data_IF_607740974884
#
_entry.id   IF_607740974884
#
_cell.length_a   1.000
_cell.length_b   1.000
_cell.length_c   1.000
_cell.angle_alpha   90.00
_cell.angle_beta   90.00
_cell.angle_gamma   90.00
#
_symmetry.space_group_name_H-M   'P 1'
#
loop_
_entity.id
_entity.type
_entity.pdbx_description
1 polymer ?
#
# COMPACT_ATOMS: atom_id res chain seq x y z
N UNK A 1 11.99 -7.66 15.91
CA UNK A 1 11.53 -8.65 15.03
C UNK A 1 11.80 -7.95 13.59
N UNK A 2 12.82 -8.74 12.94
CA UNK A 2 13.28 -7.87 11.42
C UNK A 2 12.18 -6.95 10.74
N UNK A 3 10.82 -7.22 10.87
CA UNK A 3 10.06 -5.99 10.47
C UNK A 3 10.44 -4.90 10.62
N UNK A 4 10.24 -4.75 11.99
CA UNK A 4 10.91 -3.08 12.62
C UNK A 4 12.01 -2.68 12.67
N UNK A 5 13.31 -3.26 12.40
CA UNK A 5 14.54 -3.09 12.27
C UNK A 5 14.30 -2.66 10.87
N UNK A 6 13.79 -2.96 9.77
CA UNK A 6 13.33 -2.61 8.74
C UNK A 6 13.20 -1.43 8.25
N UNK A 7 11.70 -1.27 9.22
CA UNK A 7 10.78 0.11 8.96
C UNK A 7 11.89 1.33 10.02
N UNK A 8 12.38 0.88 10.58
CA UNK A 8 13.15 1.89 11.42
C UNK A 8 14.39 2.60 10.17
N UNK A 9 14.92 1.55 9.85
CA UNK A 9 16.32 1.83 8.50
C UNK A 9 15.33 2.86 7.40
N UNK A 10 14.26 2.70 7.04
CA UNK A 10 13.18 3.68 6.14
C UNK A 10 13.23 5.14 6.99
N UNK A 11 13.28 4.82 8.05
CA UNK A 11 13.23 6.00 8.81
C UNK A 11 11.51 6.62 8.60
N UNK A 12 11.44 7.20 10.05
CA UNK A 12 10.10 7.32 10.56
C UNK A 12 9.22 8.47 9.35
N UNK A 13 9.82 9.19 8.92
CA UNK A 13 9.40 10.33 8.20
C UNK A 13 8.89 10.05 6.64
N UNK A 14 9.82 9.44 6.08
CA UNK A 14 9.58 8.41 4.66
C UNK A 14 8.36 7.84 4.89
N UNK A 15 8.31 6.78 5.64
CA UNK A 15 7.65 5.91 6.21
C UNK A 15 5.86 6.98 6.07
N UNK A 16 6.01 7.94 6.96
CA UNK A 16 4.47 9.03 7.11
C UNK A 16 4.36 9.57 5.31
N UNK A 17 5.41 10.01 4.71
CA UNK A 17 4.85 10.56 3.34
C UNK A 17 4.31 9.15 2.45
N UNK A 18 4.90 8.16 2.69
CA UNK A 18 4.17 6.87 1.76
C UNK A 18 2.95 7.02 2.13
N UNK A 19 2.39 6.16 3.61
CA UNK A 19 1.31 5.99 3.95
C UNK A 19 0.67 7.30 3.68
N UNK A 20 0.98 8.70 3.47
CA UNK A 20 0.18 9.68 3.37
C UNK A 20 -0.11 9.90 1.78
N UNK A 21 0.73 9.79 0.85
CA UNK A 21 0.43 9.43 -0.45
C UNK A 21 -0.93 8.36 -0.92
N UNK A 22 -0.69 7.09 -0.51
CA UNK A 22 -1.37 6.09 -0.39
C UNK A 22 -2.40 6.58 0.13
N UNK A 23 -3.14 7.55 1.33
CA UNK A 23 -3.85 7.64 1.86
C UNK A 23 -4.54 8.90 0.65
N UNK A 24 -4.01 9.60 0.15
CA UNK A 24 -4.57 10.56 -1.07
C UNK A 24 -4.69 9.99 -2.09
N UNK A 25 -3.78 8.91 -2.64
CA UNK A 25 -4.63 7.68 -3.61
C UNK A 25 -5.92 7.09 -3.46
N UNK A 26 -6.49 6.95 -2.13
CA UNK A 26 -7.39 6.18 -1.79
C UNK A 26 -8.21 7.35 -1.76
N UNK A 27 -8.02 8.56 -1.11
CA UNK A 27 -9.48 9.69 -1.27
C UNK A 27 -9.52 9.51 -2.79
N UNK A 28 -8.28 9.90 -3.87
CA UNK A 28 -8.77 10.29 -5.60
C UNK A 28 -9.62 8.99 -5.83
N UNK A 29 -9.25 7.77 -5.62
CA UNK A 29 -9.81 6.71 -5.78
C UNK A 29 -11.81 6.57 -5.40
N UNK A 30 -11.97 6.89 -4.29
CA UNK A 30 -13.52 7.05 -3.64
C UNK A 30 -13.94 8.56 -4.40
N UNK A 31 -13.17 9.53 -4.11
CA UNK A 31 -13.87 11.16 -4.91
C UNK A 31 -14.46 10.86 -6.48
N UNK A 32 -13.45 9.71 -6.84
CA UNK A 32 -13.64 9.46 -8.71
C UNK A 32 -14.95 8.51 -8.78
N UNK A 33 -15.14 7.99 -8.41
CA UNK A 33 -15.96 6.75 -7.73
C UNK A 33 -17.48 7.53 -7.16
N UNK A 34 -17.26 8.03 -6.78
CA UNK A 34 -18.65 9.21 -6.14
C UNK A 34 -19.29 10.07 -6.98
N UNK A 35 -17.65 11.06 -7.66
CA UNK A 35 -18.60 11.98 -9.10
C UNK A 35 -19.26 11.05 -9.94
N UNK A 36 -18.49 10.19 -10.44
CA UNK A 36 -19.35 9.22 -11.58
C UNK A 36 -20.74 8.59 -11.42
N UNK A 37 -20.85 8.45 -9.69
CA UNK A 37 -22.25 8.21 -9.00
C UNK A 37 -23.06 9.31 -9.25
N UNK A 38 -22.74 10.55 -8.98
CA UNK A 38 -23.15 12.18 -9.10
C UNK A 38 -23.72 11.64 -10.25
N UNK A 39 -22.97 11.48 -11.46
CA UNK A 39 -23.04 12.31 -13.00
C UNK A 39 -23.88 10.55 -13.57
N UNK A 40 -23.93 9.51 -13.68
CA UNK A 40 -25.02 8.66 -13.50
C UNK A 40 -26.03 8.56 -12.86
N UNK A 41 -26.33 9.68 -11.85
CA UNK A 41 -28.25 10.03 -11.41
C UNK A 41 -28.47 10.67 -12.18
N UNK A 42 -27.68 11.95 -12.29
CA UNK A 42 -28.02 12.94 -13.05
C UNK A 42 -28.04 12.75 -14.67
N UNK A 43 -27.75 11.92 -15.00
CA UNK A 43 -28.13 11.18 -16.82
C UNK A 43 -28.89 10.60 -16.75
N UNK A 44 -29.67 9.74 -15.77
CA UNK A 44 -31.02 9.36 -15.18
C UNK A 44 -32.02 10.02 -16.04
N UNK A 45 -32.28 11.52 -15.49
CA UNK A 45 -32.89 12.40 -15.26
C UNK A 45 -33.32 13.09 -16.44
N UNK A 46 -32.51 13.05 -17.85
CA UNK A 46 -31.83 13.66 -18.85
C UNK A 46 -31.65 12.71 -19.99
N UNK A 47 -32.58 11.25 -19.50
CA UNK A 47 -32.42 10.48 -20.50
C UNK A 47 -33.57 10.54 -21.55
N UNK A 48 -34.38 11.98 -21.55
CA UNK A 48 -35.45 12.52 -21.83
C UNK A 48 -35.15 13.87 -22.80
N UNK A 49 -34.68 14.41 -22.49
CA UNK A 49 -34.44 15.27 -22.96
C UNK A 49 -32.92 16.07 -22.94
N UNK A 50 -32.41 16.77 -24.18
CA UNK A 50 -31.16 17.22 -24.41
C UNK A 50 -29.99 17.43 -23.32
N UNK A 51 -29.31 16.25 -23.33
CA UNK A 51 -28.15 16.78 -21.86
C UNK A 51 -27.62 17.90 -22.51
N UNK A 52 -27.52 18.87 -21.79
CA UNK A 52 -26.51 20.28 -22.02
C UNK A 52 -24.94 19.83 -22.43
N UNK A 53 -24.42 19.99 -23.63
CA UNK A 53 -23.23 19.83 -24.02
C UNK A 53 -21.90 20.49 -22.98
N UNK A 54 -22.50 21.56 -22.55
CA UNK A 54 -21.39 22.23 -21.40
C UNK A 54 -21.72 21.39 -20.21
N UNK A 55 -22.12 21.07 -19.76
CA UNK A 55 -22.64 20.17 -18.11
C UNK A 55 -21.79 18.67 -18.84
N UNK A 56 -22.00 17.98 -19.59
CA UNK A 56 -21.18 16.91 -20.09
C UNK A 56 -19.68 17.06 -20.15
N UNK A 57 -19.15 18.35 -21.08
CA UNK A 57 -17.94 18.49 -21.22
C UNK A 57 -17.33 19.17 -19.78
N UNK A 58 -17.89 19.71 -19.12
CA UNK A 58 -17.37 19.63 -17.47
C UNK A 58 -17.74 18.53 -16.43
N UNK A 59 -18.26 18.30 -16.44
CA UNK A 59 -18.43 16.76 -16.08
C UNK A 59 -17.07 15.51 -15.97
N UNK A 60 -16.99 15.52 -17.44
CA UNK A 60 -16.14 14.70 -18.51
C UNK A 60 -14.76 15.08 -17.86
N UNK A 61 -14.81 16.51 -17.88
CA UNK A 61 -13.36 17.44 -17.40
C UNK A 61 -12.88 16.49 -16.38
N UNK A 62 -13.62 17.34 -14.87
CA UNK A 62 -13.63 16.99 -13.72
C UNK A 62 -13.33 15.34 -13.40
N UNK A 63 -13.84 14.62 -14.19
CA UNK A 63 -13.53 13.33 -14.45
C UNK A 63 -12.12 12.89 -14.58
N UNK A 64 -12.01 13.53 -15.41
CA UNK A 64 -10.50 13.24 -16.59
C UNK A 64 -9.06 13.70 -15.42
N UNK A 65 -9.97 14.77 -14.62
CA UNK A 65 -8.58 15.57 -13.57
C UNK A 65 -8.22 14.48 -12.68
N UNK A 66 -9.78 13.93 -12.20
CA UNK A 66 -9.57 13.39 -10.55
C UNK A 66 -9.05 11.89 -11.30
N UNK A 67 -8.87 11.32 -12.23
CA UNK A 67 -8.50 10.12 -12.92
C UNK A 67 -6.78 10.87 -12.55
N UNK A 68 -6.28 11.44 -13.55
CA UNK A 68 -5.12 12.09 -13.86
C UNK A 68 -4.45 12.25 -12.50
N UNK A 69 -5.15 13.16 -11.56
CA UNK A 69 -4.68 13.28 -9.97
C UNK A 69 -4.47 12.05 -9.28
N UNK A 70 -5.48 11.01 -9.47
CA UNK A 70 -5.34 9.37 -8.84
C UNK A 70 -3.88 8.67 -9.53
N UNK A 71 -3.54 8.83 -10.43
CA UNK A 71 -2.60 8.10 -11.29
C UNK A 71 -1.13 9.30 -10.57
N UNK A 72 -1.23 10.50 -11.09
CA UNK A 72 -0.29 11.05 -10.06
C UNK A 72 0.23 10.50 -8.54
N UNK A 73 -0.85 10.41 -8.03
CA UNK A 73 -0.73 10.14 -6.62
C UNK A 73 -0.15 8.50 -6.47
N UNK A 74 -0.49 7.76 -7.42
CA UNK A 74 0.05 6.37 -7.29
C UNK A 74 1.68 6.54 -7.92
N UNK A 75 1.83 7.36 -8.90
CA UNK A 75 3.30 6.99 -9.30
C UNK A 75 4.10 7.73 -8.23
N UNK A 76 3.39 8.63 -7.37
CA UNK A 76 4.72 9.03 -6.37
C UNK A 76 4.47 7.93 -5.02
N UNK A 77 3.74 7.74 -4.77
CA UNK A 77 3.44 6.88 -3.60
C UNK A 77 4.39 5.71 -3.82
N UNK A 78 3.80 4.96 -5.20
CA UNK A 78 5.11 3.81 -5.48
C UNK A 78 6.48 3.99 -5.65
N UNK A 79 6.85 5.12 -6.12
CA UNK A 79 8.48 5.52 -6.95
C UNK A 79 8.80 6.30 -5.40
N UNK A 80 8.29 6.50 -4.48
CA UNK A 80 8.68 6.92 -2.50
C UNK A 80 9.13 5.34 -2.42
N UNK A 81 7.77 4.68 -2.17
CA UNK A 81 8.07 3.47 -1.48
C UNK A 81 9.11 3.08 -1.99
N UNK A 82 9.36 2.80 -3.33
CA UNK A 82 10.89 2.45 -3.65
C UNK A 82 12.42 2.52 -3.52
N UNK A 83 11.96 3.85 -3.49
CA UNK A 83 13.28 5.32 -2.77
C UNK A 83 13.76 4.51 -1.30
N UNK A 84 12.54 4.35 -0.75
CA UNK A 84 12.47 3.95 0.97
C UNK A 84 12.91 2.68 1.35
N UNK A 85 12.62 1.61 0.66
CA UNK A 85 12.48 0.65 0.32
C UNK A 85 14.48 -0.03 0.01
N UNK A 86 14.61 1.03 -1.30
CA UNK A 86 16.21 0.35 -1.53
C UNK A 86 17.03 1.30 -0.64
N UNK A 87 16.48 2.07 0.13
CA UNK A 87 17.36 2.93 1.07
C UNK A 87 18.16 2.19 2.19
N UNK A 88 16.53 1.64 3.24
CA UNK A 88 16.91 0.12 3.84
C UNK A 88 17.50 -0.84 3.67
N UNK A 89 17.60 -1.38 2.27
CA UNK A 89 17.84 -2.25 1.97
C UNK A 89 19.55 -2.04 2.10
N UNK A 90 19.87 -0.65 1.62
CA UNK A 90 21.52 -0.70 1.76
C UNK A 90 21.71 -0.15 2.68
N UNK A 91 21.18 0.48 4.07
CA UNK A 91 21.60 0.62 5.32
C UNK A 91 22.12 -0.84 5.85
N UNK A 92 20.71 -1.72 5.71
CA UNK A 92 20.85 -3.21 6.33
C UNK A 92 22.28 -3.78 6.31
N UNK A 93 22.37 -3.99 4.73
CA UNK A 93 23.46 -4.62 4.04
C UNK A 93 25.09 -3.82 4.67
N UNK A 94 24.64 -3.27 4.92
CA UNK A 94 26.28 -2.01 5.03
C UNK A 94 26.38 -2.05 6.91
N UNK A 95 25.49 -2.58 7.77
CA UNK A 95 25.41 -2.64 8.57
C UNK A 95 25.78 -3.99 9.22
N UNK A 96 25.18 -5.08 8.39
CA UNK A 96 25.54 -6.74 8.71
C UNK A 96 27.13 -6.70 8.04
N UNK A 97 27.63 -6.29 6.98
CA UNK A 97 28.84 -6.29 6.59
C UNK A 97 29.65 -5.77 7.62
N UNK A 98 29.70 -4.62 7.82
CA UNK A 98 30.29 -4.18 9.04
C UNK A 98 30.32 -4.79 10.26
N UNK A 99 29.56 -5.43 10.95
CA UNK A 99 29.68 -7.13 11.74
C UNK A 99 30.06 -7.85 11.30
N UNK A 100 30.22 -8.56 10.23
CA UNK A 100 30.66 -9.84 9.74
C UNK A 100 32.44 -9.15 9.66
N UNK A 101 32.82 -8.71 9.17
CA UNK A 101 34.21 -7.68 9.29
C UNK A 101 34.14 -7.37 10.89
N UNK A 102 34.14 -7.48 11.18
CA UNK A 102 34.29 -7.08 12.82
C UNK A 102 34.04 -8.48 13.66
N UNK A 103 33.81 -9.91 13.35
CA UNK A 103 33.48 -10.82 13.97
C UNK A 103 35.13 -11.06 14.11
N UNK A 104 34.93 -12.30 15.82
CA UNK A 104 36.42 -12.82 15.61
C UNK A 104 36.63 -13.85 14.78
N UNK A 105 38.07 -14.31 14.87
CA UNK A 105 38.36 -15.30 13.99
C UNK A 105 37.58 -16.65 14.44
N UNK A 106 37.37 -16.91 15.58
CA UNK A 106 36.65 -17.76 16.12
C UNK A 106 35.18 -18.36 15.38
N UNK A 107 34.27 -16.82 15.07
CA UNK A 107 33.54 -17.48 14.17
C UNK A 107 33.79 -17.72 12.73
N UNK A 108 34.69 -17.52 11.88
CA UNK A 108 35.29 -17.80 10.91
C UNK A 108 35.54 -19.34 10.90
N UNK A 109 36.16 -19.99 12.00
CA UNK A 109 37.14 -21.21 11.73
C UNK A 109 35.72 -22.23 12.58
N UNK A 110 34.55 -21.76 12.89
CA UNK A 110 33.32 -22.70 13.13
C UNK A 110 32.07 -22.50 12.18
N UNK A 111 32.05 -21.57 11.68
CA UNK A 111 30.95 -21.64 10.76
C UNK A 111 31.59 -21.40 9.13
N UNK A 112 31.19 -22.17 8.49
CA UNK A 112 31.77 -22.77 6.83
C UNK A 112 31.87 -21.35 6.72
N UNK A 113 32.69 -20.99 5.78
CA UNK A 113 32.27 -19.44 4.76
C UNK A 113 31.48 -19.86 3.73
N UNK A 114 31.17 -20.77 3.15
CA UNK A 114 30.40 -21.06 2.32
C UNK A 114 28.86 -20.66 2.79
N UNK A 115 28.51 -21.22 3.96
CA UNK A 115 26.98 -20.83 4.41
C UNK A 115 26.99 -19.22 4.74
N UNK A 116 28.51 -18.38 5.30
CA UNK A 116 28.46 -17.18 5.30
C UNK A 116 27.74 -16.43 3.77
N UNK A 117 28.45 -17.10 2.65
CA UNK A 117 28.16 -16.32 1.25
C UNK A 117 27.01 -16.22 1.48
N UNK A 118 26.50 -17.75 1.55
CA UNK A 118 24.86 -17.95 1.07
C UNK A 118 23.59 -17.66 1.92
N UNK A 119 24.42 -17.34 2.80
CA UNK A 119 23.38 -16.41 3.87
C UNK A 119 23.23 -14.85 3.55
N UNK A 120 24.71 -14.84 3.17
CA UNK A 120 24.49 -12.89 3.14
C UNK A 120 23.83 -12.90 0.74
N UNK A 121 24.18 -13.79 0.31
CA UNK A 121 23.91 -14.08 -1.23
C UNK A 121 22.21 -14.40 -1.26
N UNK A 122 22.03 -15.04 -1.06
CA UNK A 122 20.86 -15.91 -1.26
C UNK A 122 19.56 -15.46 -0.05
N UNK A 123 20.21 -15.60 0.95
CA UNK A 123 19.14 -15.20 2.16
C UNK A 123 18.63 -13.60 2.25
N UNK A 124 19.33 -13.10 2.36
CA UNK A 124 19.48 -11.22 2.35
C UNK A 124 18.18 -10.70 1.06
N UNK A 125 19.39 -10.82 -0.27
CA UNK A 125 17.98 -10.57 -1.67
C UNK A 125 16.72 -11.30 -1.31
N UNK A 126 16.59 -12.23 -0.81
CA UNK A 126 15.56 -12.90 -1.16
C UNK A 126 14.40 -12.05 0.17
N UNK A 127 14.75 -11.49 1.11
CA UNK A 127 14.81 -10.74 2.24
C UNK A 127 14.45 -9.22 1.95
N UNK A 128 15.03 -8.99 0.94
CA UNK A 128 14.62 -7.63 0.59
C UNK A 128 14.12 -7.06 -1.06
N UNK A 129 13.54 -8.32 -1.50
CA UNK A 129 12.78 -8.59 -2.41
C UNK A 129 11.06 -8.86 -1.79
N UNK A 130 11.49 -9.59 -1.03
CA UNK A 130 9.83 -10.28 -0.66
C UNK A 130 9.58 -9.24 0.68
N UNK A 131 10.51 -8.69 1.48
CA UNK A 131 9.63 -7.74 2.31
C UNK A 131 8.84 -6.34 2.06
N UNK A 132 9.65 -5.39 0.58
CA UNK A 132 8.94 -4.86 -0.11
C UNK A 132 7.84 -4.77 -0.50
N UNK A 133 7.55 -6.15 -1.18
CA UNK A 133 6.63 -6.12 -2.00
C UNK A 133 5.47 -6.91 -1.13
N UNK A 134 6.05 -7.35 0.07
CA UNK A 134 4.92 -7.74 1.05
C UNK A 134 3.84 -6.58 1.81
N UNK A 135 5.02 -5.74 2.58
CA UNK A 135 4.65 -4.36 2.82
C UNK A 135 3.70 -4.04 2.19
N UNK A 136 4.35 -3.90 0.79
CA UNK A 136 3.22 -3.07 -0.39
C UNK A 136 1.92 -3.26 -0.33
N UNK A 137 2.48 -4.81 -0.88
CA UNK A 137 0.69 -4.99 -1.03
C UNK A 137 -0.24 -5.39 0.08
N UNK A 138 -0.09 -5.56 1.47
CA UNK A 138 -0.42 -5.15 2.77
C UNK A 138 -0.80 -4.26 2.72
N UNK A 139 -0.49 -3.13 2.34
CA UNK A 139 -1.32 -1.38 2.77
C UNK A 139 -1.41 -1.33 1.31
N UNK A 140 -1.59 -1.82 -0.12
CA UNK A 140 -2.93 -1.52 -0.94
C UNK A 140 -3.92 -2.46 -1.03
N UNK A 141 -3.68 -3.34 -0.31
CA UNK A 141 -5.32 -4.12 0.20
C UNK A 141 -5.74 -3.71 1.50
N UNK A 142 -5.21 -3.33 2.38
CA UNK A 142 -5.66 -2.97 3.48
C UNK A 142 -6.60 -1.76 3.09
N UNK A 143 -5.64 -0.98 2.78
CA UNK A 143 -6.63 0.39 1.95
C UNK A 143 -7.14 0.23 1.05
N UNK A 144 -7.27 -0.71 0.16
CA UNK A 144 -8.35 -1.17 -0.51
C UNK A 144 -9.31 -1.74 -0.06
N UNK A 145 -9.29 -2.57 0.83
CA UNK A 145 -10.46 -3.37 1.64
C UNK A 145 -11.85 -1.71 2.53
N UNK A 146 -10.96 -0.75 2.91
CA UNK A 146 -11.13 0.38 3.70
C UNK A 146 -12.07 1.13 2.78
N UNK A 147 -11.71 1.64 1.49
CA UNK A 147 -11.97 2.42 0.52
C UNK A 147 -13.39 2.03 0.45
N UNK A 148 -12.95 0.37 -0.26
CA UNK A 148 -14.31 -0.38 -0.79
C UNK A 148 -15.30 -0.62 0.22
N UNK A 149 -15.07 -0.29 1.59
CA UNK A 149 -16.18 -0.58 2.65
C UNK A 149 -16.84 0.49 2.77
N UNK A 150 -15.81 1.99 2.74
CA UNK A 150 -16.15 3.60 2.90
C UNK A 150 -17.29 3.46 2.16
N UNK A 151 -17.14 3.03 0.36
CA UNK A 151 -18.35 3.57 -0.69
C UNK A 151 -19.15 2.66 -0.23
N UNK A 152 -19.38 1.19 0.17
CA UNK A 152 -20.61 0.60 0.09
C UNK A 152 -21.29 1.64 1.36
N UNK A 153 -20.56 1.54 2.15
CA UNK A 153 -21.63 2.32 3.45
C UNK A 153 -21.69 3.76 3.22
N UNK A 154 -21.69 3.98 2.63
CA UNK A 154 -22.40 5.58 1.59
C UNK A 154 -23.21 5.65 1.21
N UNK A 155 -22.64 4.25 -0.32
CA UNK A 155 -24.14 3.96 -0.60
C UNK A 155 -25.35 3.04 -0.17
N UNK A 156 -24.84 2.53 0.68
CA UNK A 156 -26.24 1.19 1.60
C UNK A 156 -25.90 1.72 3.29
N UNK A 157 -26.65 2.66 3.88
CA UNK A 157 -26.13 2.75 5.40
C UNK A 157 -26.36 1.55 6.29
N UNK A 158 -27.31 1.04 5.52
CA UNK A 158 -27.75 -0.59 6.70
C UNK A 158 -26.95 -1.51 6.38
N UNK A 159 -26.13 -1.41 5.74
CA UNK A 159 -25.11 -2.39 5.14
C UNK A 159 -23.69 -2.32 6.65
N UNK A 160 -23.46 -1.20 6.93
CA UNK A 160 -22.84 -1.00 8.27
C UNK A 160 -23.58 -2.14 9.07
N UNK A 161 -24.75 -2.20 9.64
CA UNK A 161 -24.83 -3.22 10.60
C UNK A 161 -24.44 -4.70 10.41
N UNK A 162 -24.29 -5.08 9.18
CA UNK A 162 -23.51 -6.68 8.63
C UNK A 162 -22.21 -6.49 8.47
N UNK A 163 -21.65 -5.52 8.18
CA UNK A 163 -19.96 -5.11 8.56
C UNK A 163 -19.65 -5.53 9.79
N UNK A 164 -20.05 -5.29 10.74
CA UNK A 164 -19.55 -5.65 12.49
C UNK A 164 -19.57 -7.12 12.29
N UNK A 165 -20.27 -7.56 12.39
CA UNK A 165 -20.59 -9.48 12.64
C UNK A 165 -19.42 -10.04 11.77
N UNK A 166 -19.61 -9.91 10.04
CA UNK A 166 -18.66 -10.29 9.48
C UNK A 166 -17.08 -9.68 9.81
N UNK A 167 -17.10 -9.03 10.09
CA UNK A 167 -15.31 -8.39 10.68
C UNK A 167 -14.85 -8.96 12.26
N UNK A 168 -15.73 -9.80 13.15
CA UNK A 168 -15.65 -10.46 14.49
C UNK A 168 -15.35 -11.73 13.77
N UNK A 169 -16.49 -12.36 13.10
CA UNK A 169 -15.93 -13.67 11.97
C UNK A 169 -14.73 -13.56 11.40
N UNK A 170 -14.45 -12.44 10.71
CA UNK A 170 -13.00 -12.68 10.10
C UNK A 170 -12.13 -12.58 11.13
N UNK A 171 -11.85 -11.57 12.03
CA UNK A 171 -11.11 -11.69 12.92
C UNK A 171 -10.72 -13.51 13.92
N UNK A 172 -12.31 -13.62 14.12
CA UNK A 172 -12.04 -14.99 14.80
C UNK A 172 -11.33 -16.05 13.82
N UNK A 173 -11.92 -16.00 12.62
CA UNK A 173 -10.78 -17.06 11.30
C UNK A 173 -9.62 -16.52 11.40
N UNK A 174 -9.11 -15.33 11.00
CA UNK A 174 -7.77 -14.63 11.43
C UNK A 174 -6.87 -15.40 11.93
N UNK A 175 -6.84 -15.13 13.60
CA UNK A 175 -6.80 -15.87 14.80
C UNK A 175 -6.77 -17.18 15.12
N UNK A 176 -6.98 -17.66 14.55
CA UNK A 176 -7.43 -19.49 14.77
C UNK A 176 -6.45 -19.76 13.80
N UNK A 177 -6.49 -19.26 12.13
CA UNK A 177 -5.43 -19.54 11.19
C UNK A 177 -3.92 -19.39 11.55
N UNK A 178 -3.90 -17.74 12.36
CA UNK A 178 -2.32 -17.39 12.86
C UNK A 178 -1.94 -17.97 13.99
N UNK A 179 -3.18 -18.99 15.06
CA UNK A 179 -2.23 -19.23 15.99
C UNK A 179 -1.87 -20.91 15.83
#
# INVERSE_FOLDING_TARGET
SIYLEYLRAVGFFSIFFIILAFVMNSVAFIGSNLWLSAWTSDSKIFNSTDYPKSQRDMRLGVYGALGLAQGIFVFIAHFWSAFGFVHASNILHKQLLNNILRAPMRFFDTTPTGRIVNRFAGDISTVDDTLPQSMRSWVTCFLGIISTLVMICMATPVFTIIVIPLGIIYVSVQIFYVS
#
